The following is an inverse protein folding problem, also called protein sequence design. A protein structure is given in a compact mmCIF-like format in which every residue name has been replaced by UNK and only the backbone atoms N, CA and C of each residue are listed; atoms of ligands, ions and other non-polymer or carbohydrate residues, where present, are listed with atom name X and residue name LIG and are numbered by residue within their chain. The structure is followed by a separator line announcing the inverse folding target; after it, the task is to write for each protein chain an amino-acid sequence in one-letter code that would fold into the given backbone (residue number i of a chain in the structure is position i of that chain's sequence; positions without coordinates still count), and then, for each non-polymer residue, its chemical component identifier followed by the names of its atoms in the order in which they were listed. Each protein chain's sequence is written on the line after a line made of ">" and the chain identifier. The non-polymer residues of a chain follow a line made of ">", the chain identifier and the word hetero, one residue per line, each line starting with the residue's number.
data_IF_562131667413
#
_entry.id   IF_562131667413
#
_cell.length_a   1.000
_cell.length_b   1.000
_cell.length_c   1.000
_cell.angle_alpha   90.00
_cell.angle_beta   90.00
_cell.angle_gamma   90.00
#
_symmetry.space_group_name_H-M   'P 1'
#
loop_
_entity.id
_entity.type
_entity.pdbx_description
1 polymer ?
#
# COMPACT_ATOMS: atom_id res chain seq x y z
N UNK A 1 13.48 -2.51 -3.66
CA UNK A 1 13.27 -1.46 -2.55
C UNK A 1 14.23 -2.24 -1.52
N UNK A 2 14.18 -0.77 -0.26
CA UNK A 2 15.40 -1.25 0.65
C UNK A 2 16.52 -1.50 0.64
N UNK A 3 17.36 -1.30 -0.46
CA UNK A 3 18.35 -1.07 -0.75
C UNK A 3 19.47 -2.79 -0.56
N UNK A 4 20.38 -2.87 -1.03
CA UNK A 4 21.38 -3.86 -0.42
C UNK A 4 23.11 -3.37 0.27
N UNK A 5 23.93 -4.27 1.04
CA UNK A 5 24.94 -3.90 1.04
C UNK A 5 25.25 -3.21 2.12
N UNK A 6 26.37 -1.86 2.15
CA UNK A 6 26.39 -0.81 3.02
C UNK A 6 25.19 0.06 3.07
N UNK A 7 24.44 0.16 2.49
CA UNK A 7 23.31 1.08 2.09
C UNK A 7 21.79 0.46 2.01
N UNK A 8 21.93 -1.15 3.19
CA UNK A 8 20.64 -1.76 3.24
C UNK A 8 20.17 -0.78 4.44
N UNK A 9 18.47 -1.04 4.10
CA UNK A 9 17.71 -0.10 4.89
C UNK A 9 18.14 -0.94 6.38
N UNK A 10 18.25 -0.94 7.72
CA UNK A 10 17.98 -0.96 8.87
C UNK A 10 16.30 -1.10 9.34
N UNK A 11 15.78 -0.47 8.94
CA UNK A 11 14.19 0.01 8.88
C UNK A 11 13.46 -1.59 7.94
N UNK A 12 14.17 -2.16 7.05
CA UNK A 12 13.20 -3.48 6.64
C UNK A 12 12.10 -4.03 7.16
N UNK A 13 13.22 -4.71 8.38
CA UNK A 13 11.93 -5.52 9.23
C UNK A 13 11.03 -5.09 9.59
N UNK A 14 11.18 -3.99 10.50
CA UNK A 14 9.87 -3.21 11.04
C UNK A 14 9.04 -2.65 9.84
N UNK A 15 9.45 -2.08 8.52
CA UNK A 15 8.59 -2.27 8.37
C UNK A 15 7.78 -3.40 6.95
N UNK A 16 8.57 -3.91 7.03
CA UNK A 16 7.65 -5.15 6.52
C UNK A 16 6.64 -5.55 7.47
N UNK A 17 6.78 -5.55 9.30
CA UNK A 17 6.44 -5.95 10.13
C UNK A 17 4.62 -5.30 10.08
N UNK A 18 4.90 -3.74 9.94
CA UNK A 18 4.00 -2.85 9.85
C UNK A 18 3.06 -3.03 8.81
N UNK A 19 3.45 -3.34 7.74
CA UNK A 19 2.58 -3.47 6.48
C UNK A 19 2.14 -4.59 6.50
N UNK A 20 2.16 -5.57 7.08
CA UNK A 20 1.68 -6.72 6.98
C UNK A 20 0.66 -6.83 8.35
N UNK A 21 1.38 -6.21 9.67
CA UNK A 21 -0.27 -5.56 10.42
C UNK A 21 -1.38 -5.47 9.99
N UNK A 22 -0.94 -3.80 9.20
CA UNK A 22 -1.93 -2.90 8.69
C UNK A 22 -2.91 -3.70 7.62
N UNK A 23 -2.19 -4.42 6.55
CA UNK A 23 -2.62 -4.98 5.95
C UNK A 23 -3.88 -6.14 6.48
N UNK A 24 -3.26 -6.78 7.48
CA UNK A 24 -4.63 -8.09 8.26
C UNK A 24 -5.65 -7.16 8.90
N UNK A 25 -5.44 -5.80 9.60
CA UNK A 25 -6.22 -5.71 9.99
C UNK A 25 -7.31 -4.88 8.93
N UNK A 26 -6.97 -4.27 7.89
CA UNK A 26 -7.92 -3.98 7.09
C UNK A 26 -8.43 -4.92 6.46
N UNK A 27 -7.85 -6.27 5.76
CA UNK A 27 -8.90 -7.01 5.28
C UNK A 27 -9.63 -7.91 6.52
N UNK A 28 -9.20 -8.03 7.42
CA UNK A 28 -10.35 -8.54 8.35
C UNK A 28 -11.01 -7.98 9.25
N UNK A 29 -11.23 -6.57 9.26
CA UNK A 29 -12.00 -5.79 9.46
C UNK A 29 -13.19 -5.17 8.84
N UNK A 30 -12.97 -4.59 7.63
CA UNK A 30 -13.63 -4.25 6.36
C UNK A 30 -13.57 -4.91 5.08
N UNK A 31 -14.82 -5.14 4.12
CA UNK A 31 -15.00 -5.82 3.45
C UNK A 31 -14.36 -4.41 2.16
N UNK A 32 -13.39 -4.42 1.96
CA UNK A 32 -13.99 -3.28 1.26
C UNK A 32 -13.78 -3.69 -0.66
N UNK A 33 -14.63 -2.60 -1.27
CA UNK A 33 -14.15 -2.60 -2.72
C UNK A 33 -13.95 -1.86 -3.41
N UNK A 34 -13.19 -2.34 -5.00
CA UNK A 34 -12.79 -0.83 -5.61
C UNK A 34 -13.61 -0.33 -6.42
N UNK A 35 -13.73 1.35 -6.03
CA UNK A 35 -14.61 1.74 -6.82
C UNK A 35 -13.75 1.67 -8.65
N UNK A 36 -15.10 2.05 -9.35
CA UNK A 36 -14.54 1.76 -11.09
C UNK A 36 -13.74 2.58 -11.59
N UNK A 37 -13.90 3.85 -11.03
CA UNK A 37 -13.06 5.12 -11.03
C UNK A 37 -11.41 4.99 -10.68
N UNK A 38 -10.86 3.70 -9.83
CA UNK A 38 -9.79 3.22 -9.76
C UNK A 38 -9.22 2.23 -9.98
N UNK A 39 -9.80 1.85 -11.60
CA UNK A 39 -9.28 0.39 -11.71
C UNK A 39 -7.67 0.61 -12.10
N UNK A 40 -7.61 1.69 -12.82
CA UNK A 40 -5.90 1.78 -13.53
C UNK A 40 -5.59 2.66 -12.58
N UNK A 41 -5.52 2.36 -11.28
CA UNK A 41 -4.79 3.55 -10.23
C UNK A 41 -3.49 2.71 -10.07
N UNK A 42 -3.05 1.97 -10.67
CA UNK A 42 -1.70 1.62 -10.55
C UNK A 42 -0.68 2.24 -11.52
N UNK A 43 -1.26 2.79 -12.46
CA UNK A 43 -1.22 3.44 -13.63
C UNK A 43 -0.55 4.52 -12.88
N UNK A 44 1.19 5.04 -12.72
CA UNK A 44 1.38 6.51 -11.88
C UNK A 44 2.75 6.75 -11.99
N UNK A 45 3.10 7.72 -12.57
CA UNK A 45 4.22 8.46 -12.74
C UNK A 45 5.14 8.12 -11.22
N UNK A 46 6.33 7.48 -11.47
CA UNK A 46 7.50 7.33 -10.91
C UNK A 46 8.28 7.82 -10.97
N UNK A 47 8.93 9.26 -10.18
CA UNK A 47 10.17 9.65 -10.46
C UNK A 47 11.32 8.94 -9.43
N UNK A 48 11.67 9.55 -8.00
CA UNK A 48 12.20 9.43 -6.89
C UNK A 48 10.84 8.46 -5.97
N UNK A 49 9.70 9.25 -6.05
CA UNK A 49 8.69 8.34 -5.09
C UNK A 49 7.64 8.25 -6.36
N UNK A 50 6.81 7.60 -6.11
CA UNK A 50 5.33 7.49 -6.59
C UNK A 50 4.46 8.87 -6.87
N UNK A 51 4.10 9.48 -7.61
CA UNK A 51 2.73 10.15 -7.43
C UNK A 51 1.82 9.47 -7.18
N UNK A 52 1.40 9.74 -5.69
CA UNK A 52 -0.05 8.97 -5.06
C UNK A 52 -1.27 9.34 -5.76
N UNK A 53 -2.08 8.92 -6.49
CA UNK A 53 -3.12 9.11 -7.00
C UNK A 53 -3.88 8.62 -5.94
N UNK A 54 -5.36 8.89 -5.48
CA UNK A 54 -6.55 8.99 -4.63
C UNK A 54 -6.73 7.12 -5.46
N UNK A 55 -6.78 6.53 -4.45
CA UNK A 55 -7.37 5.04 -4.44
C UNK A 55 -8.73 4.59 -3.44
N UNK A 56 -9.93 4.69 -4.58
CA UNK A 56 -10.77 5.31 -3.39
C UNK A 56 -11.94 3.34 -3.73
N UNK A 57 -12.00 2.87 -2.53
CA UNK A 57 -12.88 2.33 -2.30
C UNK A 57 -14.05 2.50 -1.40
N UNK A 58 -15.25 1.59 -1.72
CA UNK A 58 -16.19 1.23 -0.36
C UNK A 58 -15.76 0.34 0.75
N UNK A 59 -16.97 0.64 1.63
CA UNK A 59 -16.46 -0.19 3.02
C UNK A 59 -17.98 -1.08 2.66
N UNK A 60 -18.09 -2.48 2.31
CA UNK A 60 -19.56 -3.19 2.74
C UNK A 60 -20.13 -3.32 3.70
N UNK A 61 -19.37 -2.71 5.03
CA UNK A 61 -19.53 -3.16 6.27
C UNK A 61 -20.76 -2.07 7.01
N UNK A 62 -21.35 -1.27 6.04
CA UNK A 62 -22.73 -0.11 6.94
C UNK A 62 -23.88 -0.46 6.30
#
# INVERSE_FOLDING_TARGET
>A
PFSVGSRDCLGKNMAYHEMRLIMTRVLHTTRLQLCPESNDWVDQECYTLWEKKPLMCKDEGC
#
